data_IF_025455836883
#
_entry.id   IF_025455836883
#
_cell.length_a   1.000
_cell.length_b   1.000
_cell.length_c   1.000
_cell.angle_alpha   90.00
_cell.angle_beta   90.00
_cell.angle_gamma   90.00
#
_symmetry.space_group_name_H-M   'P 1'
#
loop_
_entity.id
_entity.type
_entity.pdbx_description
1 polymer ?
#
# COMPACT_ATOMS: atom_id res chain seq x y z
N UNK A 1 -6.07 13.41 2.67
CA UNK A 1 -5.28 13.18 1.67
C UNK A 1 -6.51 12.87 0.86
N UNK A 2 -6.16 13.12 -0.71
CA UNK A 2 -6.77 12.25 -1.50
C UNK A 2 -6.86 11.04 -1.63
N UNK A 3 -7.54 10.14 -2.39
CA UNK A 3 -7.17 9.08 -2.65
C UNK A 3 -6.38 8.79 -4.04
N UNK A 4 -6.10 9.94 -4.90
CA UNK A 4 -4.84 10.01 -6.51
C UNK A 4 -3.81 9.15 -5.38
N UNK A 5 -3.51 10.73 -4.23
CA UNK A 5 -2.33 10.52 -3.95
C UNK A 5 -1.67 9.39 -2.91
N UNK A 6 -2.79 8.76 -2.02
CA UNK A 6 -2.65 7.26 -1.46
C UNK A 6 -2.23 6.28 -2.54
N UNK A 7 -3.16 6.25 -3.85
CA UNK A 7 -2.32 5.47 -4.97
C UNK A 7 -1.10 5.86 -5.18
N UNK A 8 -0.28 7.03 -5.49
CA UNK A 8 0.55 7.40 -6.01
C UNK A 8 1.98 6.79 -5.14
N UNK A 9 1.67 7.59 -3.81
CA UNK A 9 2.33 7.35 -2.73
C UNK A 9 2.78 5.43 -2.08
N UNK A 10 1.81 4.21 -2.53
CA UNK A 10 1.77 3.51 -2.64
C UNK A 10 2.49 2.49 -3.56
N UNK A 11 2.52 3.11 -5.18
CA UNK A 11 3.44 2.47 -6.20
C UNK A 11 4.61 2.83 -5.88
N UNK A 12 4.78 4.49 -5.31
CA UNK A 12 6.43 4.67 -5.14
C UNK A 12 7.12 4.30 -4.42
N UNK A 13 6.50 3.92 -3.23
CA UNK A 13 6.87 3.10 -1.85
C UNK A 13 7.48 1.73 -2.13
N UNK A 14 6.38 1.11 -2.88
CA UNK A 14 6.62 -0.10 -3.82
C UNK A 14 7.97 -0.48 -4.78
N UNK A 15 7.86 0.45 -5.23
CA UNK A 15 8.83 0.68 -6.00
C UNK A 15 10.13 0.80 -5.47
N UNK A 16 10.20 1.41 -4.69
CA UNK A 16 11.32 2.03 -3.59
C UNK A 16 11.94 0.90 -3.03
N UNK A 17 11.36 -0.20 -2.31
CA UNK A 17 11.19 -1.44 -1.26
C UNK A 17 11.65 -2.50 -2.64
N UNK A 18 11.48 -2.12 -3.92
CA UNK A 18 12.20 -3.21 -5.16
C UNK A 18 10.83 -4.05 -5.50
N UNK A 19 9.82 -3.44 -5.64
CA UNK A 19 8.31 -4.00 -6.15
C UNK A 19 8.45 -3.04 -7.57
N UNK A 20 8.78 -3.60 -9.00
CA UNK A 20 8.58 -2.87 -10.13
C UNK A 20 7.52 -2.87 -10.80
N UNK A 21 6.49 -3.43 -10.56
CA UNK A 21 4.67 -4.00 -11.08
C UNK A 21 3.59 -4.23 -10.16
N UNK A 22 3.78 -3.18 -8.85
CA UNK A 22 2.88 -3.78 -7.95
C UNK A 22 1.44 -3.59 -8.56
N UNK A 23 0.53 -4.51 -8.41
CA UNK A 23 -0.73 -4.23 -8.61
C UNK A 23 -1.76 -4.18 -7.10
N UNK A 24 -2.39 -3.09 -7.82
CA UNK A 24 -3.21 -2.52 -6.12
C UNK A 24 -4.50 -3.45 -6.83
N UNK A 25 -4.92 -3.54 -5.37
CA UNK A 25 -6.12 -4.48 -5.28
C UNK A 25 -6.92 -3.97 -4.87
N UNK A 26 -6.58 -3.21 -3.41
CA UNK A 26 -7.65 -2.38 -2.46
C UNK A 26 -6.88 -1.27 -1.92
N UNK A 27 -7.61 -0.39 -1.79
CA UNK A 27 -7.29 1.09 -1.10
C UNK A 27 -8.45 1.54 -0.55
N UNK A 28 -8.56 1.42 0.76
CA UNK A 28 -9.76 1.83 1.90
C UNK A 28 -9.12 2.72 3.07
N UNK A 29 -9.99 3.32 3.64
CA UNK A 29 -9.49 4.31 4.21
C UNK A 29 -9.89 3.67 6.00
N UNK A 30 -9.13 3.68 6.65
CA UNK A 30 -9.38 3.18 8.11
C UNK A 30 -9.08 3.96 9.08
N UNK A 31 -10.23 4.50 9.20
CA UNK A 31 -9.88 5.61 10.36
C UNK A 31 -8.72 6.90 10.04
N UNK A 32 -7.79 7.00 10.80
CA UNK A 32 -6.70 7.98 10.62
C UNK A 32 -5.73 7.54 9.91
N UNK A 33 -5.64 6.58 8.89
CA UNK A 33 -5.28 5.38 7.95
C UNK A 33 -5.60 5.39 7.22
N UNK A 34 -4.76 5.17 5.72
CA UNK A 34 -5.34 4.44 4.49
C UNK A 34 -4.51 3.42 4.33
N UNK A 35 -5.07 1.90 4.20
CA UNK A 35 -4.62 0.76 4.02
C UNK A 35 -4.81 0.49 2.60
N UNK A 36 -3.51 -0.18 2.06
CA UNK A 36 -3.24 -0.34 0.60
C UNK A 36 -2.83 -1.63 0.60
N UNK A 37 -3.72 -2.85 -0.12
CA UNK A 37 -3.53 -3.65 -1.00
C UNK A 37 -2.70 -3.81 -1.91
N UNK A 38 -1.91 -4.64 -2.24
CA UNK A 38 -1.06 -4.83 -3.74
C UNK A 38 -1.01 -6.12 -3.69
N UNK A 39 -0.73 -6.65 -4.74
CA UNK A 39 -0.19 -8.07 -5.30
C UNK A 39 0.79 -7.67 -5.64
N UNK A 40 1.97 -8.75 -5.12
CA UNK A 40 3.72 -9.30 -5.28
C UNK A 40 3.82 -9.97 -6.71
N UNK A 41 2.73 -10.94 -6.66
CA UNK A 41 2.69 -12.20 -7.45
C UNK A 41 2.69 -13.38 -6.89
N UNK A 42 2.54 -13.99 -7.40
CA UNK A 42 2.77 -15.32 -6.99
C UNK A 42 2.16 -15.69 -5.57
N UNK A 43 0.67 -15.10 -5.32
CA UNK A 43 -0.46 -15.22 -4.70
C UNK A 43 0.16 -14.51 -2.92
N UNK A 44 1.75 -13.64 -3.26
CA UNK A 44 2.22 -12.93 -2.23
C UNK A 44 1.26 -11.15 -2.24
N UNK A 45 0.94 -10.69 -1.25
CA UNK A 45 0.08 -9.47 -1.42
C UNK A 45 0.94 -8.38 0.18
N UNK A 46 1.25 -7.30 -0.33
CA UNK A 46 1.80 -6.20 0.37
C UNK A 46 0.38 -5.63 0.56
N UNK A 47 0.44 -5.58 2.17
CA UNK A 47 0.03 -4.14 2.82
C UNK A 47 0.79 -3.13 3.57
N UNK A 48 0.16 -1.77 3.10
CA UNK A 48 1.03 -0.47 3.66
C UNK A 48 -0.25 0.40 4.38
N UNK A 49 0.19 1.09 5.43
CA UNK A 49 -0.28 1.91 6.25
C UNK A 49 0.56 3.07 6.02
N UNK A 50 -0.80 3.63 5.69
CA UNK A 50 -0.56 5.27 5.28
C UNK A 50 -1.45 6.41 5.80
N UNK A 51 -0.69 7.14 6.81
CA UNK A 51 -1.09 8.26 7.81
C UNK A 51 -2.28 9.37 7.07
N UNK A 52 -3.35 9.16 7.40
CA UNK A 52 -4.36 10.25 6.61
C UNK A 52 -3.67 11.68 6.25
N UNK A 53 -3.10 11.95 7.52
CA UNK A 53 -2.80 13.74 7.85
C UNK A 53 -1.71 14.06 7.35
N UNK A 54 -0.55 12.78 7.55
CA UNK A 54 0.97 13.37 6.70
C UNK A 54 1.67 12.72 5.91
N UNK A 55 0.79 11.40 5.32
CA UNK A 55 1.08 10.52 4.42
C UNK A 55 2.51 9.89 4.37
N UNK A 56 2.56 9.87 6.08
CA UNK A 56 3.90 8.90 5.49
C UNK A 56 3.71 7.62 5.87
N UNK A 57 4.54 6.65 5.52
CA UNK A 57 4.47 4.94 5.98
C UNK A 57 4.37 4.84 7.00
N UNK A 58 3.34 4.21 7.58
CA UNK A 58 3.46 3.69 9.30
C UNK A 58 3.63 2.14 9.42
N UNK A 59 3.37 1.73 8.31
CA UNK A 59 3.44 0.12 8.76
C UNK A 59 3.71 -0.83 7.14
N UNK A 60 4.62 -1.43 6.80
CA UNK A 60 4.48 -2.46 5.34
C UNK A 60 4.92 -3.88 6.06
N UNK A 61 3.83 -4.57 5.61
CA UNK A 61 4.33 -6.36 5.96
C UNK A 61 3.28 -6.84 4.20
N UNK A 62 4.03 -7.86 4.55
CA UNK A 62 3.80 -9.28 3.41
C UNK A 62 2.29 -9.93 4.18
N UNK A 63 1.82 -10.39 3.00
CA UNK A 63 0.31 -11.48 3.58
C UNK A 63 0.52 -12.41 2.17
N UNK A 64 1.08 -13.96 2.67
CA UNK A 64 0.66 -15.22 1.88
C UNK A 64 -1.29 -15.61 1.78
N UNK A 65 -1.06 -15.61 0.45
CA UNK A 65 -2.57 -16.42 0.42
C UNK A 65 -2.95 -17.66 1.36
N UNK A 66 -3.16 -17.52 2.09
CA UNK A 66 -3.81 -19.34 2.69
C UNK A 66 -4.45 -19.72 1.86
#
# INVERSE_FOLDING_TARGET
MELEDVIEKAINFLKMVGHSYPKLYEVRKVGEKWKVRAELGFGIFAIIEIDDETGKVRGFYEEESV
#
